data_IF_271554298427
#
_entry.id   IF_271554298427
#
_cell.length_a   1.000
_cell.length_b   1.000
_cell.length_c   1.000
_cell.angle_alpha   90.00
_cell.angle_beta   90.00
_cell.angle_gamma   90.00
#
_symmetry.space_group_name_H-M   'P 1'
#
loop_
_entity.id
_entity.type
_entity.pdbx_description
1 polymer ?
#
# COMPACT_ATOMS: atom_id res chain seq x y z
N UNK A 1 -35.13 -37.48 26.47
CA UNK A 1 -35.33 -35.83 26.72
C UNK A 1 -34.61 -34.46 26.19
N UNK A 2 -34.86 -33.95 25.26
CA UNK A 2 -33.93 -33.06 24.72
C UNK A 2 -33.62 -31.44 26.22
N UNK A 3 -32.29 -31.43 26.34
CA UNK A 3 -31.82 -30.44 27.17
C UNK A 3 -32.71 -28.98 26.64
N UNK A 4 -33.51 -28.99 27.65
CA UNK A 4 -34.42 -27.44 27.88
C UNK A 4 -33.28 -26.57 28.24
N UNK A 5 -33.00 -25.61 27.20
CA UNK A 5 -32.32 -24.07 27.65
C UNK A 5 -33.12 -23.25 27.99
N UNK A 6 -33.14 -22.72 29.48
CA UNK A 6 -33.23 -21.39 29.70
C UNK A 6 -32.88 -20.54 29.65
N UNK A 7 -34.08 -19.22 29.09
CA UNK A 7 -33.90 -17.83 29.10
C UNK A 7 -32.96 -17.38 29.77
N UNK A 8 -32.53 -18.05 30.64
CA UNK A 8 -31.77 -16.65 31.67
C UNK A 8 -29.98 -17.15 31.11
N UNK A 9 -30.28 -18.35 30.63
CA UNK A 9 -28.73 -18.85 30.17
C UNK A 9 -28.49 -18.33 28.79
N UNK A 10 -29.39 -18.27 27.96
CA UNK A 10 -29.30 -17.47 26.53
C UNK A 10 -28.97 -16.14 26.77
N UNK A 11 -29.48 -15.56 28.09
CA UNK A 11 -29.22 -14.22 28.33
C UNK A 11 -27.67 -13.62 28.58
N UNK A 12 -27.15 -14.70 29.21
CA UNK A 12 -25.70 -15.05 30.35
C UNK A 12 -24.52 -15.44 28.72
N UNK A 13 -25.00 -16.12 27.77
CA UNK A 13 -24.07 -16.36 26.74
C UNK A 13 -24.23 -15.10 25.70
N UNK A 14 -25.10 -14.51 25.58
CA UNK A 14 -24.98 -13.31 25.23
C UNK A 14 -24.13 -11.97 25.27
N UNK A 15 -24.25 -11.92 27.30
CA UNK A 15 -23.43 -10.92 27.56
C UNK A 15 -21.96 -11.32 27.93
N UNK A 16 -21.54 -12.48 27.34
CA UNK A 16 -20.24 -13.28 27.34
C UNK A 16 -19.81 -13.04 25.56
N UNK A 17 -20.75 -12.90 24.95
CA UNK A 17 -20.11 -12.56 23.60
C UNK A 17 -20.28 -10.90 23.58
N UNK A 18 -21.20 -10.43 23.88
CA UNK A 18 -20.77 -8.49 24.21
C UNK A 18 -19.59 -8.26 24.63
N UNK A 19 -18.79 -8.73 25.30
CA UNK A 19 -17.65 -8.20 25.94
C UNK A 19 -16.23 -8.29 25.12
N UNK A 20 -16.17 -9.35 23.96
CA UNK A 20 -15.34 -9.08 22.96
C UNK A 20 -14.39 -7.79 22.09
N UNK A 21 -14.95 -6.49 22.17
CA UNK A 21 -14.64 -5.45 21.95
C UNK A 21 -13.83 -4.79 22.15
N UNK A 22 -13.02 -5.63 23.43
CA UNK A 22 -11.68 -4.61 24.27
C UNK A 22 -10.27 -4.96 23.76
N UNK A 23 -10.29 -5.63 22.67
CA UNK A 23 -9.30 -6.11 22.11
C UNK A 23 -9.28 -5.24 20.34
N UNK A 24 -10.41 -4.22 20.57
CA UNK A 24 -9.80 -2.99 19.37
C UNK A 24 -8.52 -1.86 19.38
N UNK A 25 -7.32 -2.94 19.02
CA UNK A 25 -6.03 -1.85 18.73
C UNK A 25 -6.24 -1.16 17.96
N UNK A 26 -6.31 0.15 18.04
CA UNK A 26 -6.23 1.21 16.99
C UNK A 26 -4.68 1.11 16.33
N UNK A 27 -5.09 0.79 15.38
CA UNK A 27 -3.82 0.88 14.42
C UNK A 27 -3.08 1.81 14.66
N UNK A 28 -1.26 1.57 15.20
CA UNK A 28 -0.45 2.60 15.83
C UNK A 28 -0.63 4.02 14.13
N UNK A 29 -0.06 5.44 14.61
CA UNK A 29 0.00 5.94 13.78
C UNK A 29 0.94 5.65 12.59
N UNK A 30 1.07 5.74 11.24
CA UNK A 30 1.43 5.17 10.04
C UNK A 30 2.50 6.16 10.25
N UNK A 31 3.84 5.70 9.96
CA UNK A 31 4.06 3.84 9.32
C UNK A 31 4.53 3.32 10.44
N UNK A 32 3.92 2.34 10.33
CA UNK A 32 4.19 1.18 11.81
C UNK A 32 4.90 0.25 11.07
N UNK A 33 6.04 0.09 9.34
CA UNK A 33 6.42 -0.75 9.24
C UNK A 33 7.28 0.08 7.66
N UNK A 34 8.65 -0.14 7.73
CA UNK A 34 9.33 0.14 6.64
C UNK A 34 8.47 0.37 5.30
N UNK A 35 8.25 1.59 4.58
CA UNK A 35 7.82 2.18 3.49
C UNK A 35 8.56 1.61 2.30
N UNK A 36 7.82 1.11 1.31
CA UNK A 36 8.40 0.86 -0.14
C UNK A 36 8.35 1.74 -0.82
N UNK A 37 9.35 2.61 -1.89
CA UNK A 37 9.30 3.25 -3.14
C UNK A 37 9.95 2.61 -4.36
N UNK A 38 8.48 1.67 -4.40
CA UNK A 38 9.27 1.09 -6.26
C UNK A 38 9.49 2.16 -7.45
N UNK A 39 10.85 2.00 -7.83
CA UNK A 39 10.95 2.44 -8.92
C UNK A 39 10.96 2.12 -10.29
N UNK A 40 10.40 2.05 -11.37
CA UNK A 40 10.07 1.05 -12.56
C UNK A 40 10.82 1.28 -13.12
N UNK A 41 12.03 2.01 -13.20
CA UNK A 41 13.41 1.87 -14.40
C UNK A 41 14.17 1.22 -13.57
N UNK A 42 15.28 0.65 -14.13
CA UNK A 42 16.74 0.45 -14.09
C UNK A 42 17.11 1.28 -13.08
N UNK A 43 17.86 0.59 -12.17
CA UNK A 43 19.01 1.69 -11.01
C UNK A 43 19.98 2.26 -11.58
N UNK A 44 20.22 3.29 -10.88
CA UNK A 44 20.95 4.66 -11.66
C UNK A 44 20.54 5.52 -12.63
N UNK A 45 19.10 5.13 -12.61
CA UNK A 45 18.52 6.88 -13.76
C UNK A 45 18.28 7.75 -13.15
N UNK A 46 17.85 8.77 -13.79
CA UNK A 46 17.08 9.95 -13.29
C UNK A 46 16.31 9.65 -11.97
N UNK A 47 15.23 8.75 -12.49
CA UNK A 47 14.00 8.59 -11.63
C UNK A 47 14.37 7.82 -10.08
N UNK A 48 15.78 6.99 -10.51
CA UNK A 48 16.00 6.00 -9.18
C UNK A 48 17.19 6.99 -7.95
N UNK A 49 17.53 8.06 -8.45
CA UNK A 49 18.15 9.00 -8.13
C UNK A 49 17.79 9.73 -7.27
N UNK A 50 16.36 10.37 -7.96
CA UNK A 50 15.60 11.13 -7.00
C UNK A 50 14.89 10.86 -5.97
N UNK A 51 13.85 9.32 -6.70
CA UNK A 51 13.54 8.54 -5.43
C UNK A 51 14.50 8.22 -4.14
N UNK A 52 15.76 8.36 -4.68
CA UNK A 52 16.90 7.73 -3.46
C UNK A 52 16.86 9.18 -2.16
N UNK A 53 17.00 10.30 -3.18
CA UNK A 53 17.39 11.20 -2.35
C UNK A 53 15.87 11.51 -1.68
N UNK A 54 14.60 11.45 -2.09
CA UNK A 54 13.50 12.09 -1.35
C UNK A 54 13.58 10.97 -0.39
N UNK A 55 13.69 9.68 -0.80
CA UNK A 55 13.41 8.64 0.19
C UNK A 55 14.26 8.78 1.86
N UNK A 56 15.65 8.91 1.40
CA UNK A 56 16.38 9.43 2.26
C UNK A 56 15.63 10.35 3.36
N UNK A 57 15.39 11.36 3.13
CA UNK A 57 15.07 12.54 3.90
C UNK A 57 13.73 12.40 4.47
N UNK A 58 12.60 11.53 3.52
CA UNK A 58 11.34 11.10 4.36
C UNK A 58 11.63 9.45 5.19
N UNK A 59 12.47 9.01 4.76
CA UNK A 59 12.99 8.06 6.24
C UNK A 59 13.08 8.95 7.65
N UNK A 60 13.91 10.38 7.50
CA UNK A 60 14.18 10.90 8.44
C UNK A 60 12.84 11.62 8.99
N UNK A 61 12.17 11.78 8.38
CA UNK A 61 10.27 12.55 8.68
C UNK A 61 9.85 11.44 9.34
N UNK A 62 9.44 10.26 8.71
CA UNK A 62 8.55 9.06 8.97
C UNK A 62 9.18 8.16 10.06
N UNK A 63 10.51 8.65 10.72
CA UNK A 63 11.27 7.45 12.00
C UNK A 63 11.22 6.30 11.49
N UNK A 64 10.92 5.94 10.00
CA UNK A 64 11.15 4.36 9.46
C UNK A 64 11.45 4.84 8.04
N UNK A 65 12.27 3.38 8.14
CA UNK A 65 12.98 3.16 7.13
C UNK A 65 12.05 3.17 5.37
N UNK A 66 12.72 4.01 4.81
CA UNK A 66 11.97 3.90 2.88
C UNK A 66 13.13 3.26 2.16
N UNK A 67 12.45 2.03 1.95
CA UNK A 67 13.12 0.80 0.78
C UNK A 67 12.96 1.86 -0.48
N UNK A 68 13.76 1.59 -1.17
CA UNK A 68 13.80 1.47 -2.67
C UNK A 68 14.15 0.94 -3.37
N UNK A 69 13.25 0.17 -4.01
CA UNK A 69 12.95 -1.12 -4.98
C UNK A 69 12.55 -0.70 -6.74
N UNK A 70 13.80 -0.85 -7.46
CA UNK A 70 13.82 -0.99 -8.64
C UNK A 70 12.48 -2.28 -9.35
N UNK A 71 12.22 -1.91 -10.23
CA UNK A 71 11.39 -3.47 -10.77
C UNK A 71 10.80 -2.25 -12.36
N UNK A 72 12.57 -2.68 -13.09
CA UNK A 72 12.13 -2.15 -14.83
C UNK A 72 11.29 -3.66 -15.64
N UNK A 73 10.89 -2.70 -16.95
CA UNK A 73 10.21 -3.69 -17.33
C UNK A 73 8.77 -3.48 -18.13
N UNK A 74 8.66 -3.70 -19.52
CA UNK A 74 7.41 -3.40 -20.43
C UNK A 74 7.18 -1.74 -20.19
N UNK A 75 8.01 -1.10 -20.58
CA UNK A 75 7.70 0.66 -20.71
C UNK A 75 7.40 0.75 -19.56
N UNK A 76 7.44 0.99 -18.02
CA UNK A 76 7.32 1.17 -16.74
C UNK A 76 6.20 0.15 -15.71
N UNK A 77 5.21 -1.33 -17.05
CA UNK A 77 4.36 -1.10 -16.61
C UNK A 77 4.33 -2.26 -15.58
N UNK A 78 5.39 -2.89 -15.58
CA UNK A 78 5.71 -4.13 -14.59
C UNK A 78 5.52 -3.66 -12.56
N UNK A 79 6.59 -2.70 -12.49
CA UNK A 79 6.44 -2.01 -11.57
C UNK A 79 5.10 -0.89 -10.94
N UNK A 80 4.69 -0.62 -12.07
CA UNK A 80 3.26 0.18 -11.49
C UNK A 80 2.07 -0.87 -11.47
N UNK A 81 2.08 -2.02 -11.71
CA UNK A 81 1.10 -3.06 -11.38
C UNK A 81 1.44 -3.65 -10.32
N UNK A 82 3.17 -3.87 -9.94
CA UNK A 82 2.98 -3.77 -9.02
C UNK A 82 2.62 -3.56 -7.50
N UNK A 83 2.58 -2.04 -7.81
CA UNK A 83 1.72 -1.53 -6.71
C UNK A 83 0.56 -1.12 -6.81
N UNK A 84 0.24 -0.67 -8.01
CA UNK A 84 -1.39 -0.76 -8.16
C UNK A 84 -2.34 -2.48 -7.24
N UNK A 85 -1.46 -3.13 -7.18
CA UNK A 85 -2.13 -4.66 -6.60
C UNK A 85 -1.83 -4.75 -5.50
N UNK A 86 -0.55 -3.95 -5.04
CA UNK A 86 -0.16 -3.90 -3.49
C UNK A 86 -1.52 -4.10 -2.38
N UNK A 87 -0.93 -4.22 -1.13
CA UNK A 87 -2.06 -3.53 0.12
C UNK A 87 -2.19 -2.36 0.11
N UNK A 88 -3.46 -1.84 0.31
CA UNK A 88 -3.73 -0.24 -0.10
C UNK A 88 -3.53 0.29 1.56
N UNK A 89 -2.31 -0.05 2.35
CA UNK A 89 -2.23 0.36 3.91
C UNK A 89 -0.95 1.17 3.70
N UNK A 90 -0.59 1.47 2.93
CA UNK A 90 0.46 2.87 2.88
C UNK A 90 1.90 2.42 3.14
N UNK A 91 2.01 1.31 2.77
CA UNK A 91 3.31 0.85 3.20
C UNK A 91 4.43 1.00 1.74
N UNK A 92 3.05 0.73 0.65
CA UNK A 92 3.92 0.62 -1.38
C UNK A 92 3.49 2.24 -1.23
N UNK A 93 4.58 2.35 -2.40
CA UNK A 93 4.29 4.02 -3.27
C UNK A 93 5.08 3.29 -4.83
N UNK A 94 4.65 4.01 -5.43
CA UNK A 94 5.64 4.08 -7.16
C UNK A 94 5.39 5.10 -7.47
N UNK A 95 7.28 5.69 -7.73
CA UNK A 95 7.44 6.61 -8.47
C UNK A 95 7.03 6.67 -10.36
N UNK A 96 6.08 7.21 -10.34
CA UNK A 96 5.80 7.17 -11.78
C UNK A 96 6.74 8.48 -12.74
N UNK A 97 7.04 8.18 -14.07
CA UNK A 97 7.25 9.55 -14.92
C UNK A 97 6.31 9.65 -16.05
N UNK A 98 6.59 10.51 -17.31
CA UNK A 98 6.26 10.56 -18.22
C UNK A 98 5.09 9.27 -19.17
N UNK A 99 6.02 8.31 -18.98
CA UNK A 99 5.54 6.46 -19.23
C UNK A 99 4.60 6.07 -18.82
N UNK A 100 4.25 6.48 -17.63
CA UNK A 100 2.97 5.99 -16.92
C UNK A 100 1.55 6.99 -17.66
N UNK A 101 1.57 7.97 -18.13
CA UNK A 101 0.68 8.58 -19.39
C UNK A 101 0.73 8.37 -20.42
N UNK A 102 2.07 7.45 -21.35
CA UNK A 102 1.95 7.36 -22.07
C UNK A 102 1.17 6.23 -22.37
N UNK A 103 1.51 5.11 -21.65
CA UNK A 103 0.71 3.44 -21.53
C UNK A 103 -0.05 3.74 -21.45
N UNK A 104 -0.79 4.96 -20.65
CA UNK A 104 -2.37 4.61 -20.84
C UNK A 104 -3.05 4.57 -22.47
N UNK A 105 -2.41 5.07 -23.51
CA UNK A 105 -2.66 4.84 -25.31
C UNK A 105 -1.73 4.18 -25.40
N UNK A 106 -0.58 3.84 -25.35
CA UNK A 106 0.26 2.98 -25.87
C UNK A 106 -0.24 1.28 -26.09
N UNK A 107 -0.30 1.09 -24.27
CA UNK A 107 -0.15 -0.07 -24.07
C UNK A 107 -1.91 -0.83 -24.00
N UNK A 108 -2.27 -1.45 -25.13
CA UNK A 108 -3.35 -1.73 -25.61
C UNK A 108 -4.48 -2.54 -24.82
N UNK A 109 -4.21 -2.89 -23.78
CA UNK A 109 -4.09 -3.76 -22.08
C UNK A 109 -2.84 -3.53 -21.27
N UNK A 110 -3.48 -2.53 -20.35
CA UNK A 110 -3.32 -2.17 -19.30
C UNK A 110 -3.45 -3.43 -17.91
N UNK A 111 -2.31 -3.84 -17.24
CA UNK A 111 -3.18 -4.96 -16.38
C UNK A 111 -3.28 -3.78 -15.03
N UNK A 112 -3.93 -2.35 -15.36
CA UNK A 112 -4.16 -1.73 -14.23
C UNK A 112 -4.94 -0.42 -14.76
N UNK A 113 -5.93 0.30 -13.87
CA UNK A 113 -6.48 1.45 -13.68
C UNK A 113 -5.66 3.06 -13.38
N UNK A 114 -5.44 3.21 -14.80
CA UNK A 114 -4.00 4.62 -14.90
C UNK A 114 -4.87 5.77 -13.19
N UNK A 115 -6.59 5.63 -13.26
CA UNK A 115 -6.89 6.49 -12.86
C UNK A 115 -7.94 6.03 -10.90
N UNK A 116 -7.90 4.78 -11.30
CA UNK A 116 -8.57 4.29 -10.39
C UNK A 116 -7.81 3.55 -9.18
N UNK A 117 -6.52 2.80 -9.80
CA UNK A 117 -5.75 1.80 -8.63
C UNK A 117 -4.41 2.42 -8.21
N UNK A 118 -4.27 4.13 -8.54
CA UNK A 118 -3.54 4.63 -7.91
C UNK A 118 -3.98 5.81 -7.51
N UNK A 119 -3.15 6.45 -6.56
CA UNK A 119 -3.34 7.86 -5.72
C UNK A 119 -2.52 8.75 -5.96
N UNK A 120 -2.45 10.01 -6.54
CA UNK A 120 -1.33 10.66 -6.41
C UNK A 120 -1.13 11.35 -5.09
N UNK A 121 0.17 11.16 -4.83
CA UNK A 121 0.81 11.90 -3.08
C UNK A 121 0.88 12.88 -3.51
N UNK A 122 2.41 13.04 -4.37
CA UNK A 122 3.29 14.14 -4.74
C UNK A 122 3.85 14.28 -5.64
N UNK A 123 4.21 15.54 -6.70
CA UNK A 123 4.48 15.75 -8.04
C UNK A 123 6.57 15.83 -7.19
N UNK A 124 7.54 15.02 -7.75
CA UNK A 124 8.94 14.64 -7.56
C UNK A 124 9.23 15.73 -8.98
N UNK A 125 9.94 16.52 -8.91
CA UNK A 125 10.48 17.19 -10.20
C UNK A 125 9.13 18.17 -11.14
#
# INVERSE_FOLDING_TARGET
MPPSFSRRALLQAGAAIGAWPLFAHAQGAWPGKPVHLVVPFPPGGTTDYVTRLVGTELGKSLGQPVIVDNKPGAGTVIGVDYVAKSAPDGGSFVTVANSFCANATLVKKLPYDTLRDLRPVALMG
#
